data_IF_902946713896
#
_entry.id   IF_902946713896
#
_cell.length_a   1.000
_cell.length_b   1.000
_cell.length_c   1.000
_cell.angle_alpha   90.00
_cell.angle_beta   90.00
_cell.angle_gamma   90.00
#
_symmetry.space_group_name_H-M   'P 1'
#
loop_
_entity.id
_entity.type
_entity.pdbx_description
1 polymer ?
#
# COMPACT_ATOMS: atom_id res chain seq x y z
N UNK A 1 17.20 -57.96 -9.03
CA UNK A 1 17.88 -57.29 -7.60
C UNK A 1 18.00 -55.90 -8.68
N UNK A 2 17.05 -55.41 -8.68
CA UNK A 2 16.79 -53.41 -9.06
C UNK A 2 17.17 -53.07 -7.84
N UNK A 3 18.05 -51.83 -7.78
CA UNK A 3 18.77 -51.10 -7.08
C UNK A 3 17.84 -49.99 -6.82
N UNK A 4 17.77 -49.74 -4.97
CA UNK A 4 16.63 -49.10 -4.45
C UNK A 4 16.78 -47.43 -5.38
N UNK A 5 15.80 -47.25 -6.01
CA UNK A 5 15.60 -45.40 -6.39
C UNK A 5 15.81 -44.77 -5.25
N UNK A 6 17.35 -44.02 -4.95
CA UNK A 6 17.48 -43.14 -3.71
C UNK A 6 16.43 -41.97 -3.77
N UNK A 7 15.87 -41.90 -2.57
CA UNK A 7 14.38 -40.33 -2.83
C UNK A 7 15.59 -39.39 -3.04
N UNK A 8 15.31 -38.40 -4.14
CA UNK A 8 15.84 -37.54 -4.15
C UNK A 8 15.42 -36.24 -2.96
N UNK A 9 15.78 -35.11 -2.67
CA UNK A 9 15.27 -34.16 -1.47
C UNK A 9 13.63 -34.26 -2.17
N UNK A 10 12.76 -34.38 -1.75
CA UNK A 10 11.03 -33.96 -1.72
C UNK A 10 11.42 -32.23 -1.85
N UNK A 11 10.84 -31.90 -2.96
CA UNK A 11 10.65 -30.52 -3.17
C UNK A 11 10.14 -29.93 -1.86
N UNK A 12 10.84 -28.90 -1.44
CA UNK A 12 10.24 -27.84 -0.01
C UNK A 12 8.84 -27.50 -0.66
N UNK A 13 7.95 -27.28 0.37
CA UNK A 13 6.91 -26.93 0.33
C UNK A 13 7.06 -25.56 -0.56
N UNK A 14 6.30 -25.37 -1.59
CA UNK A 14 6.05 -23.98 -2.34
C UNK A 14 6.37 -22.68 -0.93
N UNK A 15 6.83 -22.01 -1.33
CA UNK A 15 6.94 -20.74 -0.59
C UNK A 15 6.19 -20.00 -1.21
N UNK A 16 4.84 -20.05 -1.24
CA UNK A 16 3.86 -19.27 -1.74
C UNK A 16 4.34 -17.83 -1.12
N UNK A 17 3.80 -16.74 -2.32
CA UNK A 17 3.95 -14.96 -1.52
C UNK A 17 3.21 -15.00 -0.43
N UNK A 18 3.32 -14.04 0.53
CA UNK A 18 3.25 -13.69 1.55
C UNK A 18 3.28 -12.19 1.32
N UNK A 19 2.46 -11.19 2.25
CA UNK A 19 2.48 -9.37 2.19
C UNK A 19 4.13 -9.35 2.32
N UNK A 20 4.23 -8.36 0.82
CA UNK A 20 5.63 -7.78 1.41
C UNK A 20 7.33 -9.08 0.55
N UNK A 21 7.04 -9.92 0.08
CA UNK A 21 7.76 -11.00 -0.35
C UNK A 21 9.25 -10.47 0.27
N UNK A 22 9.80 -10.75 1.15
CA UNK A 22 11.45 -10.88 1.11
C UNK A 22 11.60 -9.60 2.05
N UNK A 23 10.51 -8.24 1.65
CA UNK A 23 11.07 -7.31 1.95
C UNK A 23 10.31 -7.15 4.10
N UNK A 24 9.52 -7.85 4.24
CA UNK A 24 9.14 -7.95 5.80
C UNK A 24 9.99 -8.75 6.68
N UNK A 25 10.60 -9.99 6.19
CA UNK A 25 11.75 -10.14 6.65
C UNK A 25 12.89 -9.72 6.74
N UNK A 26 13.18 -9.05 5.48
CA UNK A 26 14.58 -8.26 5.26
C UNK A 26 14.37 -7.06 6.60
N UNK A 27 13.44 -6.38 6.67
CA UNK A 27 13.30 -4.84 7.16
C UNK A 27 13.49 -5.85 8.93
N UNK A 28 12.94 -6.66 9.16
CA UNK A 28 12.72 -7.15 10.42
C UNK A 28 14.08 -7.33 11.20
N UNK A 29 15.03 -7.98 10.67
CA UNK A 29 16.24 -8.37 10.83
C UNK A 29 17.30 -6.61 10.56
N UNK A 30 17.16 -6.21 9.59
CA UNK A 30 17.75 -5.19 9.41
C UNK A 30 17.60 -4.20 10.94
N UNK A 31 16.05 -3.65 11.30
CA UNK A 31 15.57 -3.14 11.89
C UNK A 31 16.11 -3.22 13.57
N UNK A 32 15.76 -4.28 13.68
CA UNK A 32 16.34 -4.69 15.15
C UNK A 32 17.48 -5.01 15.07
N UNK A 33 19.00 -5.01 14.15
CA UNK A 33 20.24 -4.85 14.28
C UNK A 33 20.51 -3.00 14.38
N UNK A 34 19.58 -2.26 13.62
CA UNK A 34 19.48 -0.75 13.70
C UNK A 34 19.15 -0.61 15.39
N UNK A 35 18.69 -0.86 16.37
CA UNK A 35 18.05 -0.57 17.73
C UNK A 35 19.35 -1.31 18.36
N UNK A 36 19.50 -2.35 18.29
CA UNK A 36 20.79 -3.14 18.59
C UNK A 36 22.38 -2.03 18.75
N UNK A 37 22.48 -1.60 17.58
CA UNK A 37 23.49 -0.67 17.62
C UNK A 37 23.32 0.70 18.05
N UNK A 38 21.82 1.45 18.09
CA UNK A 38 21.61 2.52 18.89
C UNK A 38 21.78 2.09 20.14
N UNK A 39 21.52 1.09 20.67
CA UNK A 39 21.61 0.98 22.13
C UNK A 39 23.35 0.80 22.74
N UNK A 40 24.02 0.17 21.71
CA UNK A 40 25.94 -0.23 21.61
C UNK A 40 25.80 1.25 21.78
N UNK A 41 25.79 2.12 20.68
CA UNK A 41 26.06 3.69 20.34
C UNK A 41 25.61 4.70 21.61
N UNK A 42 25.11 4.16 22.53
CA UNK A 42 24.17 5.22 23.26
C UNK A 42 23.24 5.73 22.30
N UNK A 43 22.91 6.09 21.26
CA UNK A 43 22.56 7.02 20.41
C UNK A 43 20.64 6.81 20.83
N UNK A 44 19.69 7.94 20.53
CA UNK A 44 18.17 7.43 20.45
C UNK A 44 17.79 6.91 19.18
N UNK A 45 17.49 5.43 19.24
CA UNK A 45 16.71 4.74 17.88
C UNK A 45 16.23 5.47 16.67
N UNK A 46 15.26 6.43 17.31
CA UNK A 46 15.09 7.57 16.37
C UNK A 46 16.27 8.41 15.50
N UNK A 47 16.81 8.80 16.18
CA UNK A 47 18.21 9.92 16.18
C UNK A 47 19.27 9.20 15.04
N UNK A 48 19.57 7.83 15.54
CA UNK A 48 20.62 7.02 14.60
C UNK A 48 19.84 6.79 13.19
N UNK A 49 18.81 6.99 13.20
CA UNK A 49 17.69 6.79 11.66
C UNK A 49 17.94 8.43 11.36
N UNK A 50 17.94 9.09 11.72
CA UNK A 50 17.82 10.30 11.26
C UNK A 50 19.09 10.89 10.76
N UNK A 51 20.57 10.74 11.39
CA UNK A 51 21.75 10.37 10.83
C UNK A 51 22.43 9.25 10.37
N UNK A 52 21.58 9.02 9.76
CA UNK A 52 22.30 7.66 8.60
C UNK A 52 20.95 7.73 7.05
N UNK A 53 20.08 8.89 7.47
CA UNK A 53 19.22 9.07 6.30
C UNK A 53 19.70 9.54 4.78
N UNK A 54 20.00 8.49 3.81
CA UNK A 54 20.30 8.07 2.59
C UNK A 54 19.52 9.48 1.95
N UNK A 55 20.49 10.69 1.31
CA UNK A 55 19.93 11.47 0.76
C UNK A 55 19.50 11.10 -0.98
N UNK A 56 20.26 9.95 -1.65
CA UNK A 56 20.03 9.09 -2.78
C UNK A 56 19.71 7.72 -2.45
N UNK A 57 19.36 6.60 -3.60
CA UNK A 57 19.72 5.27 -2.98
C UNK A 57 21.03 5.15 -3.32
N UNK A 58 21.93 4.13 -2.21
CA UNK A 58 23.12 3.91 -2.10
C UNK A 58 23.59 2.50 -2.71
N UNK A 59 22.82 1.59 -2.62
CA UNK A 59 23.06 0.79 -3.97
C UNK A 59 22.62 1.37 -5.36
N UNK A 60 21.78 2.18 -6.17
CA UNK A 60 21.92 2.17 -7.49
C UNK A 60 22.20 3.71 -7.97
N UNK A 61 23.01 3.97 -7.33
CA UNK A 61 23.53 5.58 -6.78
C UNK A 61 22.67 6.65 -7.70
N UNK A 62 21.39 6.71 -7.91
CA UNK A 62 20.44 7.02 -8.09
C UNK A 62 19.30 7.76 -7.50
N UNK A 63 19.00 9.84 -7.50
CA UNK A 63 18.05 10.12 -6.73
C UNK A 63 17.05 9.51 -6.12
N UNK A 64 16.50 9.39 -5.26
CA UNK A 64 15.11 8.59 -4.70
C UNK A 64 13.82 9.81 -6.05
N UNK A 65 12.89 9.02 -6.24
CA UNK A 65 11.58 9.63 -7.32
C UNK A 65 10.86 10.91 -5.95
N UNK A 66 10.80 10.45 -4.64
CA UNK A 66 10.61 11.58 -3.83
C UNK A 66 10.62 10.12 -2.28
N UNK A 67 10.67 11.11 -1.59
CA UNK A 67 11.57 10.18 -0.07
C UNK A 67 11.17 11.53 1.03
N UNK A 68 9.92 11.03 1.68
CA UNK A 68 9.10 11.93 3.00
C UNK A 68 10.17 11.00 4.03
N UNK A 69 10.63 10.27 4.64
CA UNK A 69 11.33 9.42 5.07
C UNK A 69 12.03 9.99 6.42
N UNK A 70 12.69 10.96 6.83
CA UNK A 70 13.11 11.53 7.89
C UNK A 70 12.12 12.78 8.35
N UNK A 71 10.88 13.07 7.51
CA UNK A 71 9.55 13.50 8.00
C UNK A 71 9.04 12.57 8.97
N UNK A 72 8.31 11.26 8.20
CA UNK A 72 8.02 10.64 8.56
C UNK A 72 8.62 10.32 10.02
N UNK A 73 9.44 10.06 10.43
CA UNK A 73 9.98 10.01 11.73
C UNK A 73 10.09 10.73 12.93
N UNK A 74 10.06 12.16 12.24
CA UNK A 74 9.85 13.27 13.58
C UNK A 74 7.80 13.33 13.64
N UNK A 75 7.36 13.27 12.41
CA UNK A 75 5.95 13.48 12.79
C UNK A 75 5.61 11.90 13.43
N UNK A 76 5.50 10.93 13.21
CA UNK A 76 5.36 9.94 13.74
C UNK A 76 5.90 9.94 15.46
N UNK A 77 7.34 10.02 16.11
CA UNK A 77 7.26 10.67 17.33
C UNK A 77 6.99 11.72 17.61
N UNK A 78 6.53 12.86 17.01
CA UNK A 78 5.68 13.76 17.65
C UNK A 78 4.75 13.16 18.27
N UNK A 79 3.81 12.46 17.29
CA UNK A 79 2.10 11.81 17.24
C UNK A 79 2.00 10.84 18.70
N UNK A 80 3.40 10.12 18.30
CA UNK A 80 3.63 8.64 19.57
C UNK A 80 3.82 9.41 20.91
N UNK A 81 4.37 10.85 21.03
CA UNK A 81 5.22 11.06 21.43
C UNK A 81 6.04 10.41 22.67
N UNK A 82 7.06 10.23 22.05
CA UNK A 82 8.50 9.26 21.58
C UNK A 82 9.20 10.03 22.70
N UNK A 83 9.03 12.03 22.98
CA UNK A 83 9.91 12.55 24.27
C UNK A 83 9.89 11.64 25.20
N UNK A 84 8.38 11.32 25.72
CA UNK A 84 8.41 11.13 26.88
C UNK A 84 9.10 9.66 27.25
N UNK A 85 9.95 9.05 26.53
CA UNK A 85 10.66 7.60 26.59
C UNK A 85 11.81 7.55 27.27
N UNK A 86 11.98 7.15 28.58
CA UNK A 86 13.20 6.48 29.28
C UNK A 86 14.00 5.73 28.10
N UNK A 87 14.76 5.65 27.88
CA UNK A 87 15.71 4.79 27.09
C UNK A 87 15.70 3.73 27.87
N UNK A 88 16.64 3.53 28.90
CA UNK A 88 16.70 2.71 29.80
C UNK A 88 15.79 1.53 29.95
N UNK A 89 16.36 0.34 29.45
CA UNK A 89 15.31 -1.03 29.25
C UNK A 89 15.14 -1.49 30.59
N UNK A 90 13.74 -1.98 31.32
CA UNK A 90 12.99 -2.12 32.15
C UNK A 90 12.89 -1.00 32.47
N UNK A 91 12.81 0.40 32.09
CA UNK A 91 12.48 1.75 32.86
C UNK A 91 11.37 1.92 32.82
N UNK A 92 10.39 2.04 32.56
CA UNK A 92 9.27 2.38 32.08
C UNK A 92 8.17 1.08 32.79
N UNK A 93 7.69 1.36 33.68
CA UNK A 93 6.38 0.44 34.34
C UNK A 93 5.55 1.18 34.84
N UNK A 94 4.17 0.16 34.99
CA UNK A 94 2.87 0.38 36.01
C UNK A 94 2.60 -0.85 36.73
N UNK A 95 2.46 -0.71 38.03
CA UNK A 95 2.78 -1.66 38.90
C UNK A 95 3.48 -3.40 38.83
N UNK A 96 2.22 -4.27 37.96
CA UNK A 96 3.52 -5.50 37.97
C UNK A 96 3.75 -5.65 35.78
N UNK A 97 2.97 -4.27 35.35
CA UNK A 97 3.42 -3.81 33.69
C UNK A 97 4.75 -3.81 33.71
N UNK A 98 5.66 -3.85 32.46
CA UNK A 98 7.00 -3.79 31.81
C UNK A 98 6.41 -2.64 30.81
N UNK A 99 6.27 -1.85 30.20
CA UNK A 99 5.93 -0.70 29.62
C UNK A 99 7.10 -0.56 28.50
N UNK A 100 7.35 -0.64 27.37
CA UNK A 100 7.94 -1.50 26.06
C UNK A 100 7.70 -0.42 24.52
N UNK A 101 8.70 0.89 24.66
CA UNK A 101 8.68 1.68 23.53
C UNK A 101 9.42 1.24 21.88
N UNK A 102 9.18 1.01 21.01
CA UNK A 102 10.11 0.56 19.97
C UNK A 102 9.77 1.16 18.89
N UNK A 103 10.44 1.34 17.63
CA UNK A 103 10.32 2.17 16.70
C UNK A 103 11.39 1.56 15.42
N UNK A 104 10.60 1.47 14.03
CA UNK A 104 11.54 0.50 12.71
C UNK A 104 10.60 1.61 11.59
N UNK A 105 11.78 1.58 10.47
CA UNK A 105 11.42 2.04 9.34
C UNK A 105 10.92 1.05 8.54
N UNK A 106 9.68 1.71 7.83
CA UNK A 106 8.56 1.10 6.61
C UNK A 106 9.58 1.40 5.65
N UNK A 107 9.67 0.43 4.21
CA UNK A 107 9.84 0.63 3.48
C UNK A 107 9.54 -0.21 2.48
N UNK A 108 8.92 0.03 0.72
CA UNK A 108 8.05 -1.11 -0.17
C UNK A 108 8.57 -0.39 -1.30
N UNK A 109 9.26 -1.35 -2.69
CA UNK A 109 9.32 -0.69 -3.50
C UNK A 109 8.20 -0.43 -4.34
N UNK A 110 8.13 0.68 -5.13
CA UNK A 110 7.02 2.06 -5.74
C UNK A 110 7.22 0.83 -7.22
N UNK A 111 6.12 0.19 -7.52
CA UNK A 111 6.40 -0.40 -8.60
C UNK A 111 5.04 -0.28 -9.76
N UNK A 112 5.15 -0.06 -11.06
CA UNK A 112 4.42 -0.14 -11.97
C UNK A 112 4.63 -1.05 -13.05
N UNK A 113 3.20 -1.24 -13.96
CA UNK A 113 3.83 -2.12 -15.45
C UNK A 113 3.14 -2.05 -16.08
N UNK A 114 2.54 -2.23 -17.19
CA UNK A 114 1.87 -1.66 -18.22
C UNK A 114 0.78 -2.41 -17.80
N UNK A 115 -1.08 -1.25 -18.26
CA UNK A 115 -2.08 -1.71 -18.51
C UNK A 115 -2.86 -0.95 -19.54
N UNK A 116 -3.82 -1.69 -19.30
CA UNK A 116 -4.86 -1.28 -20.05
C UNK A 116 -6.34 -1.01 -19.26
N UNK A 117 -7.02 0.04 -20.17
CA UNK A 117 -8.39 0.07 -20.10
C UNK A 117 -9.25 0.36 -21.16
N UNK A 118 -10.53 0.27 -21.07
CA UNK A 118 -11.79 0.85 -21.85
C UNK A 118 -12.65 1.53 -20.91
N UNK A 119 -12.93 3.02 -21.79
CA UNK A 119 -13.78 3.95 -20.91
C UNK A 119 -14.99 3.82 -22.22
N UNK A 120 -16.21 4.04 -21.80
CA UNK A 120 -17.12 3.86 -22.25
C UNK A 120 -18.32 5.03 -22.41
N UNK A 121 -19.07 5.96 -22.82
CA UNK A 121 -19.93 6.56 -22.15
C UNK A 121 -21.30 6.18 -23.58
N UNK A 122 -22.14 5.51 -22.22
CA UNK A 122 -23.48 5.32 -22.62
C UNK A 122 -24.90 6.27 -23.28
N UNK A 123 -25.75 5.53 -23.96
CA UNK A 123 -26.60 6.43 -24.03
C UNK A 123 -27.52 6.80 -23.02
N UNK A 124 -28.02 5.97 -22.09
CA UNK A 124 -28.42 6.54 -21.08
C UNK A 124 -27.86 7.53 -20.11
N UNK A 125 -27.09 8.14 -20.13
CA UNK A 125 -25.91 9.15 -19.85
C UNK A 125 -25.03 8.81 -18.33
N UNK A 126 -25.07 7.18 -18.55
CA UNK A 126 -24.12 6.26 -17.75
C UNK A 126 -22.64 6.33 -18.23
N UNK A 127 -21.47 6.46 -17.50
CA UNK A 127 -19.84 5.87 -18.06
C UNK A 127 -19.74 4.39 -17.41
N UNK A 128 -19.32 3.64 -18.83
CA UNK A 128 -18.34 2.68 -18.10
C UNK A 128 -17.23 2.43 -18.08
N UNK A 129 -16.44 1.75 -17.38
CA UNK A 129 -14.83 1.51 -17.56
C UNK A 129 -14.23 0.18 -17.21
N UNK A 130 -13.40 -0.18 -17.69
CA UNK A 130 -13.37 -2.17 -17.45
C UNK A 130 -11.47 -1.80 -18.07
N UNK A 131 -11.38 -2.64 -16.63
CA UNK A 131 -9.31 -2.98 -16.94
C UNK A 131 -9.28 -4.42 -16.14
N UNK A 132 -8.59 -5.45 -17.06
CA UNK A 132 -8.12 -6.80 -16.33
C UNK A 132 -7.86 -6.81 -15.33
N UNK A 133 -7.86 -6.05 -14.10
CA UNK A 133 -7.73 -5.64 -13.04
C UNK A 133 -7.96 -6.82 -12.18
N UNK A 134 -7.78 -6.25 -10.79
CA UNK A 134 -8.50 -7.82 -9.63
C UNK A 134 -8.76 -6.59 -8.32
N UNK A 135 -9.80 -7.26 -7.40
CA UNK A 135 -10.08 -6.40 -6.68
C UNK A 135 -9.97 -7.08 -5.29
N UNK A 136 -8.93 -7.71 -4.70
CA UNK A 136 -8.90 -8.61 -3.35
C UNK A 136 -9.22 -7.92 -1.85
N UNK A 137 -10.15 -7.08 -2.15
CA UNK A 137 -10.36 -5.96 -0.92
C UNK A 137 -9.66 -5.00 -0.36
N UNK A 138 -8.43 -4.43 -1.89
CA UNK A 138 -7.64 -3.30 -1.82
C UNK A 138 -8.84 -1.91 -2.19
N UNK A 139 -10.42 -1.83 -2.53
CA UNK A 139 -10.82 -1.01 -3.16
C UNK A 139 -10.34 -1.02 -4.31
N UNK A 140 -9.45 -1.19 -5.18
CA UNK A 140 -9.70 -1.39 -6.88
C UNK A 140 -11.12 -0.78 -7.08
N UNK A 141 -12.31 -0.98 -6.96
CA UNK A 141 -13.21 -0.83 -7.72
C UNK A 141 -13.47 0.79 -7.36
N UNK A 142 -13.51 0.98 -5.88
CA UNK A 142 -13.77 2.50 -5.55
C UNK A 142 -12.62 3.57 -6.11
N UNK A 143 -11.45 3.37 -6.13
CA UNK A 143 -10.41 3.90 -6.50
C UNK A 143 -10.20 4.13 -7.89
N UNK A 144 -10.56 3.15 -8.61
CA UNK A 144 -10.72 3.25 -10.26
C UNK A 144 -11.70 4.25 -10.95
N UNK A 145 -13.17 3.75 -10.25
CA UNK A 145 -14.33 4.75 -10.20
C UNK A 145 -14.07 6.27 -9.91
N UNK A 146 -13.12 6.50 -9.28
CA UNK A 146 -13.10 8.07 -8.80
C UNK A 146 -11.79 8.31 -10.01
N UNK A 147 -10.95 7.78 -10.35
CA UNK A 147 -9.97 8.24 -11.80
C UNK A 147 -10.52 8.55 -12.42
N UNK A 148 -11.78 7.24 -13.14
CA UNK A 148 -12.57 7.47 -14.10
C UNK A 148 -13.59 8.92 -14.54
N UNK A 149 -14.09 9.17 -13.42
CA UNK A 149 -14.96 9.99 -13.30
C UNK A 149 -14.48 11.55 -13.19
N UNK A 150 -13.35 11.84 -12.52
CA UNK A 150 -12.68 12.74 -12.96
C UNK A 150 -12.34 13.17 -14.46
N UNK A 151 -11.17 11.70 -14.92
CA UNK A 151 -11.21 11.61 -16.35
C UNK A 151 -11.97 12.29 -17.16
N UNK A 152 -13.33 11.66 -17.11
CA UNK A 152 -14.26 11.69 -17.93
C UNK A 152 -15.56 12.93 -17.99
N UNK A 153 -15.40 13.83 -16.81
CA UNK A 153 -15.94 14.50 -16.00
C UNK A 153 -17.36 14.07 -15.35
N UNK A 154 -17.87 13.05 -15.64
CA UNK A 154 -19.04 11.78 -15.20
C UNK A 154 -18.74 12.32 -13.41
N UNK A 155 -20.23 12.83 -12.62
CA UNK A 155 -20.60 12.29 -11.09
C UNK A 155 -20.50 10.70 -11.21
N UNK A 156 -19.26 10.74 -9.93
CA UNK A 156 -19.14 9.04 -9.31
C UNK A 156 -19.87 8.38 -9.62
N UNK A 157 -21.52 8.30 -9.22
CA UNK A 157 -22.48 8.01 -9.14
C UNK A 157 -22.89 7.13 -10.10
N UNK A 158 -22.50 7.98 -11.68
CA UNK A 158 -23.19 7.66 -12.82
C UNK A 158 -21.62 6.66 -13.73
N UNK A 159 -20.65 6.83 -12.91
CA UNK A 159 -19.59 5.33 -13.55
C UNK A 159 -19.65 4.17 -12.88
N UNK A 160 -19.84 3.47 -13.87
CA UNK A 160 -19.23 1.80 -13.45
C UNK A 160 -18.15 1.53 -14.03
N UNK A 161 -17.71 0.77 -12.95
CA UNK A 161 -16.27 0.07 -13.45
C UNK A 161 -16.12 -1.31 -13.12
N UNK A 162 -16.17 -1.62 -13.97
CA UNK A 162 -15.48 -3.36 -14.23
C UNK A 162 -14.03 -4.07 -13.89
N UNK A 163 -14.31 -5.62 -13.86
CA UNK A 163 -12.92 -5.76 -13.30
C UNK A 163 -12.61 -7.34 -13.45
N UNK A 164 -12.06 -8.01 -13.26
CA UNK A 164 -11.97 -9.93 -13.16
C UNK A 164 -12.38 -10.50 -14.34
N UNK A 165 -12.20 -9.95 -15.39
CA UNK A 165 -12.53 -10.73 -16.91
C UNK A 165 -11.32 -10.75 -17.99
N UNK A 166 -10.87 -11.71 -18.14
CA UNK A 166 -9.72 -11.84 -19.12
C UNK A 166 -10.49 -11.37 -21.10
N UNK A 167 -11.44 -11.00 -20.70
CA UNK A 167 -11.75 -10.29 -21.96
C UNK A 167 -11.72 -8.72 -22.16
N UNK A 168 -11.37 -8.16 -21.09
CA UNK A 168 -11.33 -7.04 -20.52
C UNK A 168 -9.62 -6.61 -20.94
N UNK A 169 -9.48 -5.43 -21.41
CA UNK A 169 -8.12 -4.83 -21.40
C UNK A 169 -7.04 -5.27 -20.13
N UNK A 170 -5.85 -5.87 -20.58
CA UNK A 170 -4.90 -6.72 -19.77
C UNK A 170 -4.30 -5.76 -18.41
N UNK A 171 -4.58 -6.06 -17.74
CA UNK A 171 -3.83 -5.47 -16.67
C UNK A 171 -2.58 -6.31 -15.66
N UNK A 172 -1.74 -5.56 -14.33
CA UNK A 172 -0.53 -6.42 -14.14
C UNK A 172 -1.02 -7.46 -13.01
N UNK A 173 -0.94 -8.49 -12.57
CA UNK A 173 -1.00 -9.18 -10.95
C UNK A 173 -1.42 -7.80 -10.11
N UNK A 174 -2.32 -8.25 -9.29
CA UNK A 174 -2.35 -7.32 -8.28
C UNK A 174 -1.69 -8.35 -6.88
N UNK A 175 0.14 -7.29 -6.79
CA UNK A 175 0.79 -8.19 -5.78
C UNK A 175 2.03 -7.35 -6.37
N UNK A 176 3.10 -6.86 -5.60
CA UNK A 176 3.83 -6.38 -5.32
C UNK A 176 3.62 -4.49 -5.09
N UNK A 177 2.62 -4.33 -4.41
CA UNK A 177 1.53 -2.92 -4.55
C UNK A 177 1.29 -2.07 -5.95
N UNK A 178 1.19 -2.84 -7.14
CA UNK A 178 1.74 -1.99 -8.04
C UNK A 178 0.07 -1.58 -9.24
N UNK A 179 -1.01 -2.40 -8.27
CA UNK A 179 -2.44 -2.61 -9.45
C UNK A 179 -2.57 -0.49 -9.13
N UNK A 180 -2.60 0.18 -8.27
CA UNK A 180 -3.11 1.33 -8.35
C UNK A 180 -2.09 2.19 -9.28
N UNK A 181 -0.33 1.96 -8.90
CA UNK A 181 0.54 2.59 -9.85
C UNK A 181 0.51 2.64 -11.29
N UNK A 182 0.11 1.44 -11.52
CA UNK A 182 -0.65 0.91 -13.27
C UNK A 182 -1.68 0.80 -13.88
N UNK A 183 -3.21 0.54 -12.94
CA UNK A 183 -4.02 1.17 -13.65
C UNK A 183 -4.75 2.17 -13.39
N UNK A 184 -4.01 3.24 -12.50
CA UNK A 184 -4.81 4.36 -12.80
C UNK A 184 -4.47 5.47 -13.87
N UNK A 185 -3.05 5.03 -14.27
CA UNK A 185 -3.20 5.67 -15.87
C UNK A 185 -3.69 5.48 -16.76
N UNK A 186 -3.95 4.43 -17.06
CA UNK A 186 -4.89 3.61 -17.99
C UNK A 186 -5.73 4.40 -17.99
N UNK A 187 -6.61 4.14 -17.20
CA UNK A 187 -8.33 4.40 -16.81
C UNK A 187 -8.11 6.25 -16.95
N UNK A 188 -7.39 6.68 -16.67
CA UNK A 188 -7.28 8.21 -16.47
C UNK A 188 -6.91 8.62 -18.09
N UNK A 189 -6.06 7.69 -19.07
CA UNK A 189 -5.75 7.89 -20.15
C UNK A 189 -6.98 7.72 -21.27
N UNK A 190 -7.52 6.60 -20.98
CA UNK A 190 -8.80 6.62 -21.58
C UNK A 190 -10.20 7.14 -21.06
N UNK A 191 -10.16 7.40 -20.29
CA UNK A 191 -11.23 8.34 -19.87
C UNK A 191 -11.02 9.59 -21.03
N UNK A 192 -9.96 10.29 -20.17
CA UNK A 192 -9.37 11.42 -21.02
C UNK A 192 -9.50 11.52 -22.71
N UNK A 193 -8.82 10.86 -23.26
CA UNK A 193 -9.62 10.55 -25.00
C UNK A 193 -10.76 9.82 -25.13
N UNK A 194 -11.66 9.48 -24.46
CA UNK A 194 -12.99 9.17 -24.56
C UNK A 194 -13.83 10.64 -24.60
N UNK A 195 -13.86 11.34 -23.51
CA UNK A 195 -13.63 12.72 -23.25
C UNK A 195 -13.34 13.67 -24.30
N UNK A 196 -11.90 13.44 -25.00
CA UNK A 196 -12.26 14.16 -26.26
C UNK A 196 -12.74 13.78 -27.35
N UNK A 197 -13.20 12.39 -27.89
CA UNK A 197 -14.03 11.94 -28.58
C UNK A 197 -15.37 12.22 -28.55
N UNK A 198 -15.70 12.53 -26.92
CA UNK A 198 -17.12 12.69 -27.17
C UNK A 198 -17.20 14.40 -27.38
N UNK A 199 -16.12 15.27 -26.92
CA UNK A 199 -16.35 17.15 -27.33
C UNK A 199 -16.51 16.79 -29.13
N UNK A 200 -15.03 16.04 -29.15
CA UNK A 200 -15.28 16.18 -31.29
C UNK A 200 -16.55 15.65 -31.83
N UNK A 201 -17.37 14.56 -31.75
CA UNK A 201 -18.56 14.08 -31.72
C UNK A 201 -19.85 15.35 -31.75
N UNK A 202 -19.36 16.19 -30.38
CA UNK A 202 -20.25 17.00 -30.21
C UNK A 202 -20.14 17.93 -31.14
N UNK A 203 -18.92 18.93 -31.65
CA UNK A 203 -18.30 20.00 -32.55
C UNK A 203 -18.72 19.69 -33.61
N UNK A 204 -18.68 18.19 -34.45
CA UNK A 204 -19.08 17.96 -35.74
C UNK A 204 -20.17 17.61 -35.89
N UNK A 205 -21.32 17.49 -34.71
CA UNK A 205 -22.84 17.71 -35.18
C UNK A 205 -23.67 18.50 -35.34
N UNK A 206 -23.93 18.73 -36.62
CA UNK A 206 -25.33 20.27 -36.97
C UNK A 206 -26.19 20.54 -36.23
N UNK A 207 -26.38 19.59 -34.91
CA UNK A 207 -27.52 19.30 -34.51
C UNK A 207 -27.16 19.79 -32.91
N UNK A 208 -26.39 20.05 -32.20
CA UNK A 208 -25.88 20.09 -31.67
C UNK A 208 -25.45 21.73 -31.23
N UNK A 209 -25.79 22.00 -30.14
CA UNK A 209 -25.45 23.44 -29.52
C UNK A 209 -23.87 23.90 -29.46
N UNK A 210 -23.45 22.95 -29.40
CA UNK A 210 -21.91 23.19 -29.66
C UNK A 210 -21.60 22.94 -30.89
N UNK A 211 -21.93 22.74 -31.90
CA UNK A 211 -21.66 22.71 -33.82
C UNK A 211 -20.64 23.76 -33.75
N UNK A 212 -19.53 23.41 -34.49
CA UNK A 212 -18.56 24.72 -34.64
C UNK A 212 -17.61 25.18 -33.29
N UNK A 213 -18.18 24.98 -32.50
CA UNK A 213 -17.41 25.59 -30.90
C UNK A 213 -15.93 24.96 -30.92
N UNK A 214 -14.69 25.50 -30.50
CA UNK A 214 -13.97 24.96 -30.33
C UNK A 214 -13.30 23.91 -29.15
N UNK A 215 -12.79 23.10 -29.73
CA UNK A 215 -12.74 22.36 -28.89
C UNK A 215 -12.00 22.44 -27.20
N UNK A 216 -11.25 23.79 -27.43
CA UNK A 216 -10.15 24.29 -25.85
C UNK A 216 -11.45 24.84 -25.14
N UNK A 217 -12.59 25.13 -25.96
CA UNK A 217 -13.23 26.05 -25.13
C UNK A 217 -14.53 25.28 -24.39
N UNK A 218 -14.26 23.85 -24.00
CA UNK A 218 -15.66 23.15 -23.92
C UNK A 218 -15.02 22.39 -22.91
N UNK A 219 -15.36 22.36 -21.97
CA UNK A 219 -15.47 21.27 -20.50
C UNK A 219 -16.46 20.58 -20.30
N UNK A 220 -16.06 19.09 -19.82
CA UNK A 220 -17.17 18.13 -19.30
C UNK A 220 -16.90 18.51 -18.15
N UNK A 221 -18.00 18.35 -17.35
CA UNK A 221 -18.42 18.14 -15.28
C UNK A 221 -19.56 17.61 -15.44
N UNK A 222 -19.86 17.09 -14.03
CA UNK A 222 -21.01 16.69 -14.13
C UNK A 222 -22.10 16.24 -14.94
N UNK A 223 -21.40 15.83 -15.89
CA UNK A 223 -22.38 14.86 -17.06
C UNK A 223 -22.65 15.84 -18.07
N UNK A 224 -21.96 16.82 -18.56
CA UNK A 224 -22.75 17.75 -18.84
C UNK A 224 -21.21 18.72 -20.17
N UNK A 225 -21.46 18.50 -21.26
CA UNK A 225 -20.53 19.86 -22.15
C UNK A 225 -20.84 20.94 -21.98
N UNK A 226 -19.74 21.68 -21.59
CA UNK A 226 -19.98 23.32 -21.68
C UNK A 226 -19.51 23.66 -22.13
N UNK A 227 -19.64 25.22 -23.43
CA UNK A 227 -19.00 26.02 -23.93
C UNK A 227 -18.58 27.10 -23.13
N UNK A 228 -17.45 27.62 -22.98
CA UNK A 228 -17.10 29.01 -22.80
C UNK A 228 -18.17 30.27 -23.25
N UNK A 229 -18.78 30.19 -24.19
CA UNK A 229 -20.06 30.55 -24.59
C UNK A 229 -21.50 30.88 -23.76
N UNK A 230 -21.54 29.67 -22.97
CA UNK A 230 -22.58 29.17 -22.17
C UNK A 230 -23.83 28.21 -23.07
N UNK A 231 -22.99 27.92 -24.36
CA UNK A 231 -24.28 26.90 -24.68
C UNK A 231 -23.67 25.61 -23.71
N UNK A 232 -24.49 24.38 -23.75
CA UNK A 232 -24.55 23.36 -22.85
C UNK A 232 -25.15 22.44 -23.24
N UNK A 233 -24.77 20.92 -23.42
CA UNK A 233 -25.54 19.89 -23.86
C UNK A 233 -25.06 18.66 -22.77
N UNK A 234 -25.91 17.71 -22.82
CA UNK A 234 -25.87 16.75 -21.45
C UNK A 234 -24.99 15.45 -22.43
N UNK A 235 -24.14 15.34 -21.95
CA UNK A 235 -23.47 14.11 -22.01
C UNK A 235 -24.14 12.97 -23.30
N UNK A 236 -25.33 12.45 -22.19
CA UNK A 236 -26.61 11.14 -22.66
C UNK A 236 -27.37 11.61 -24.24
N UNK A 237 -27.02 13.18 -24.38
CA UNK A 237 -27.71 13.64 -25.95
C UNK A 237 -26.84 13.62 -26.69
N UNK A 238 -25.49 13.71 -26.60
CA UNK A 238 -24.58 13.67 -27.74
C UNK A 238 -24.49 12.56 -27.93
N UNK A 239 -24.39 11.18 -27.29
CA UNK A 239 -24.10 9.73 -27.31
C UNK A 239 -24.70 9.09 -27.89
N UNK A 240 -26.84 9.44 -27.61
CA UNK A 240 -27.96 8.63 -28.16
C UNK A 240 -27.86 9.75 -29.72
N UNK A 241 -27.34 10.58 -30.00
CA UNK A 241 -27.60 11.19 -31.61
C UNK A 241 -26.41 10.31 -32.17
N UNK A 242 -25.23 10.28 -31.64
CA UNK A 242 -23.86 9.44 -31.89
C UNK A 242 -24.49 7.91 -32.35
N UNK A 243 -25.39 7.45 -31.77
CA UNK A 243 -26.24 6.72 -32.17
C UNK A 243 -25.36 4.81 -31.57
N UNK A 244 -24.46 5.02 -30.80
CA UNK A 244 -23.61 3.68 -30.39
C UNK A 244 -22.45 4.68 -29.46
N UNK A 245 -22.14 3.87 -28.00
CA UNK A 245 -21.41 4.39 -27.26
C UNK A 245 -20.18 4.63 -27.73
N UNK A 246 -19.89 5.91 -26.92
CA UNK A 246 -18.81 6.48 -27.61
C UNK A 246 -17.41 5.72 -26.71
N UNK A 247 -16.83 4.59 -27.68
CA UNK A 247 -15.51 4.29 -26.43
C UNK A 247 -14.36 4.15 -27.03
N UNK A 248 -13.71 4.01 -26.09
CA UNK A 248 -11.94 4.37 -26.39
C UNK A 248 -11.03 2.86 -25.65
N UNK A 249 -10.37 3.08 -25.73
CA UNK A 249 -9.15 1.64 -25.09
C UNK A 249 -8.27 2.31 -25.04
N UNK A 250 -7.26 2.90 -24.29
CA UNK A 250 -5.78 2.92 -24.06
C UNK A 250 -4.88 1.85 -23.74
N UNK A 251 -3.76 1.98 -23.56
CA UNK A 251 -2.66 1.16 -22.92
C UNK A 251 -1.74 2.06 -22.65
N UNK A 252 -1.01 2.52 -21.21
CA UNK A 252 0.10 2.80 -20.99
C UNK A 252 0.75 1.64 -20.43
N UNK A 253 2.61 2.32 -20.71
CA UNK A 253 3.48 1.30 -20.13
C UNK A 253 4.29 2.45 -19.36
N UNK A 254 4.77 1.95 -18.36
CA UNK A 254 6.05 2.97 -18.06
C UNK A 254 7.32 3.35 -18.66
N UNK A 255 7.47 4.59 -18.70
CA UNK A 255 8.79 4.80 -19.27
C UNK A 255 10.04 4.50 -18.78
N UNK A 256 10.80 5.62 -19.34
CA UNK A 256 12.47 5.39 -18.83
C UNK A 256 12.48 5.83 -16.89
N UNK A 257 11.84 6.50 -16.45
CA UNK A 257 12.17 6.86 -15.02
C UNK A 257 12.72 5.86 -14.04
N UNK A 258 12.53 4.74 -13.82
CA UNK A 258 12.88 3.45 -13.30
C UNK A 258 14.21 3.79 -13.05
N UNK A 259 15.16 4.00 -14.83
CA UNK A 259 16.44 3.90 -14.93
C UNK A 259 17.07 5.27 -14.26
N UNK A 260 16.32 6.56 -14.06
CA UNK A 260 16.66 7.73 -13.54
C UNK A 260 16.42 7.87 -12.13
N UNK A 261 15.59 7.36 -11.72
CA UNK A 261 14.75 7.30 -10.61
C UNK A 261 14.69 6.22 -9.43
N UNK A 262 15.27 5.90 -7.95
CA UNK A 262 14.11 4.72 -7.44
C UNK A 262 13.59 5.37 -6.73
N UNK A 263 12.61 4.72 -7.02
CA UNK A 263 10.97 4.77 -6.48
C UNK A 263 10.63 3.61 -5.09
N UNK A 264 10.38 4.13 -4.43
CA UNK A 264 9.95 3.50 -3.10
C UNK A 264 8.77 4.19 -2.32
N UNK A 265 8.20 3.77 -1.72
CA UNK A 265 7.23 4.03 -0.43
C UNK A 265 7.99 3.75 0.69
N UNK A 266 8.03 5.03 2.02
CA UNK A 266 8.78 5.22 2.95
C UNK A 266 7.63 5.34 4.50
N UNK A 267 7.78 4.80 5.47
CA UNK A 267 7.62 5.41 6.47
C UNK A 267 8.35 4.89 8.10
N UNK A 268 7.25 5.32 8.48
CA UNK A 268 8.03 4.98 10.59
C UNK A 268 6.81 4.33 11.63
N UNK A 269 6.91 3.72 12.19
CA UNK A 269 6.12 2.52 13.07
C UNK A 269 6.50 2.49 14.34
N UNK A 270 5.92 2.95 14.81
CA UNK A 270 5.94 3.28 16.67
C UNK A 270 5.63 2.12 16.96
N UNK A 271 5.80 1.60 18.32
CA UNK A 271 5.09 0.55 18.64
C UNK A 271 5.15 0.45 20.42
N UNK A 272 3.86 1.18 21.47
CA UNK A 272 3.61 0.19 22.84
C UNK A 272 3.59 -0.91 23.14
N UNK A 273 4.52 -2.01 23.68
CA UNK A 273 4.13 -3.06 24.70
C UNK A 273 3.90 -3.00 25.90
N UNK A 274 2.74 -3.76 26.43
CA UNK A 274 2.90 -4.23 28.21
C UNK A 274 3.40 -5.25 28.44
N UNK A 275 4.12 -5.70 28.83
CA UNK A 275 5.02 -7.14 29.14
C UNK A 275 4.23 -7.31 30.90
N UNK A 276 3.58 -8.34 31.09
CA UNK A 276 3.64 -8.98 32.58
C UNK A 276 4.90 -9.46 32.93
N UNK A 277 5.54 -8.86 33.82
CA UNK A 277 6.50 -9.34 34.55
C UNK A 277 6.83 -10.40 34.97
N UNK A 278 5.28 -11.35 35.58
CA UNK A 278 5.79 -12.38 36.20
C UNK A 278 5.40 -13.59 35.01
N UNK A 279 4.59 -13.37 33.84
CA UNK A 279 3.71 -14.53 32.62
C UNK A 279 4.77 -13.90 31.52
N UNK A 280 5.47 -12.93 31.57
CA UNK A 280 5.76 -12.70 29.79
C UNK A 280 4.93 -12.29 29.12
N UNK A 281 3.73 -12.26 29.20
CA UNK A 281 2.44 -12.09 28.45
C UNK A 281 2.56 -10.92 27.75
N UNK A 282 2.77 -10.44 26.58
CA UNK A 282 2.69 -9.46 25.97
C UNK A 282 1.19 -8.53 25.32
N UNK A 283 1.00 -7.89 25.20
CA UNK A 283 -0.06 -7.13 24.41
C UNK A 283 0.38 -5.83 23.71
N UNK A 284 -0.07 -5.71 22.84
CA UNK A 284 -0.20 -4.47 21.81
C UNK A 284 -1.16 -3.13 22.28
N UNK A 285 -0.14 -2.23 23.07
CA UNK A 285 -1.26 -1.35 23.42
C UNK A 285 -1.51 0.02 22.46
N UNK A 286 -1.20 0.26 22.14
CA UNK A 286 -1.13 1.20 20.75
C UNK A 286 0.33 0.88 19.75
N UNK A 287 -0.25 1.65 18.38
CA UNK A 287 1.13 1.74 17.05
C UNK A 287 0.34 2.99 16.34
N UNK A 288 1.26 3.34 16.59
CA UNK A 288 1.55 4.71 15.65
C UNK A 288 2.12 4.20 13.87
N UNK A 289 1.80 4.67 12.94
CA UNK A 289 2.05 4.21 11.55
C UNK A 289 2.65 5.46 10.96
N UNK A 290 3.33 6.44 10.39
CA UNK A 290 3.30 7.18 9.74
C UNK A 290 3.60 7.20 8.03
N UNK A 291 3.73 7.20 7.46
CA UNK A 291 3.87 6.97 5.98
C UNK A 291 3.91 8.12 4.76
N UNK A 292 5.09 8.12 3.68
CA UNK A 292 5.29 9.00 2.67
C UNK A 292 4.84 8.24 1.74
N UNK A 293 3.69 8.31 0.79
CA UNK A 293 3.47 6.71 0.20
C UNK A 293 2.65 7.99 -1.60
N UNK A 294 3.57 9.17 -1.87
CA UNK A 294 2.66 9.57 -2.95
C UNK A 294 1.74 10.04 -2.67
N UNK A 295 0.64 10.36 -3.74
CA UNK A 295 -0.77 11.05 -4.01
C UNK A 295 -1.66 9.64 -3.50
N UNK A 296 -2.19 10.04 -2.09
CA UNK A 296 -3.47 8.71 -1.35
C UNK A 296 -4.94 9.35 -2.47
N UNK A 297 -4.95 8.32 -3.28
CA UNK A 297 -6.23 8.79 -4.33
C UNK A 297 -7.48 8.19 -3.03
N UNK A 298 -7.63 7.78 -1.93
CA UNK A 298 -8.76 7.58 -1.23
C UNK A 298 -8.15 7.10 -0.24
N UNK A 299 -8.61 8.10 0.72
CA UNK A 299 -8.12 8.48 2.22
C UNK A 299 -8.56 6.97 3.15
N UNK A 300 -9.73 6.78 3.09
CA UNK A 300 -10.50 5.48 3.90
C UNK A 300 -10.14 4.03 3.39
N UNK A 301 -9.71 3.67 2.46
CA UNK A 301 -9.25 2.76 1.73
C UNK A 301 -8.07 2.53 1.91
N UNK A 302 -7.34 3.46 1.50
CA UNK A 302 -5.57 3.76 2.13
C UNK A 302 -5.43 3.62 3.07
N UNK A 303 -6.30 4.19 4.64
CA UNK A 303 -5.96 3.93 5.58
C UNK A 303 -6.28 2.36 6.23
N UNK A 304 -7.47 2.02 5.94
CA UNK A 304 -7.62 0.51 5.69
C UNK A 304 -6.46 -0.45 5.15
N UNK A 305 -5.92 -0.26 4.45
CA UNK A 305 -4.93 -0.95 3.88
C UNK A 305 -3.49 -1.17 4.59
N UNK A 306 -3.04 0.12 5.49
CA UNK A 306 -2.32 0.59 6.10
C UNK A 306 -2.72 0.20 7.16
N UNK A 307 -4.09 0.04 7.62
CA UNK A 307 -4.23 -0.70 9.23
C UNK A 307 -3.82 -2.46 9.03
N UNK A 308 -4.41 -2.88 7.94
CA UNK A 308 -4.77 -4.59 7.58
C UNK A 308 -3.18 -5.10 7.65
N UNK A 309 -2.01 -4.10 6.88
CA UNK A 309 -0.89 -4.31 7.11
C UNK A 309 0.10 -4.49 8.64
N UNK A 310 -0.51 -3.30 9.08
CA UNK A 310 -0.03 -3.31 10.37
C UNK A 310 -0.71 -4.41 11.21
N UNK A 311 -2.07 -5.04 11.54
CA UNK A 311 -2.45 -6.38 12.15
C UNK A 311 -1.69 -7.15 11.33
N UNK A 312 -1.30 -7.79 9.93
CA UNK A 312 -0.78 -8.37 10.00
C UNK A 312 0.85 -8.43 10.36
N UNK A 313 1.61 -7.38 10.33
CA UNK A 313 2.63 -7.39 11.09
C UNK A 313 2.79 -7.73 12.47
N UNK A 314 1.84 -7.50 13.70
CA UNK A 314 1.42 -7.91 14.87
C UNK A 314 1.39 -9.71 14.86
N UNK A 315 0.52 -9.98 14.21
CA UNK A 315 0.64 -11.68 13.72
C UNK A 315 1.91 -11.90 13.61
N UNK A 316 2.75 -11.53 12.66
CA UNK A 316 4.24 -12.25 12.28
C UNK A 316 4.84 -11.70 13.63
N UNK A 317 5.04 -11.10 14.23
CA UNK A 317 5.31 -10.64 16.07
C UNK A 317 5.32 -11.21 16.65
N UNK A 318 4.16 -12.10 17.13
CA UNK A 318 3.47 -12.45 18.31
C UNK A 318 2.92 -13.64 18.11
N UNK A 319 2.44 -14.30 17.03
CA UNK A 319 1.55 -15.04 17.10
C UNK A 319 1.88 -16.33 15.73
N UNK A 320 2.01 -16.00 14.81
CA UNK A 320 2.24 -16.48 13.59
C UNK A 320 3.13 -17.85 13.44
N UNK A 321 3.12 -18.69 13.64
CA UNK A 321 4.52 -19.71 13.56
C UNK A 321 4.00 -21.18 12.71
N UNK A 322 4.42 -21.64 11.60
CA UNK A 322 4.20 -22.40 10.84
C UNK A 322 5.21 -23.76 11.71
N UNK A 323 4.41 -24.76 12.91
CA UNK A 323 5.12 -26.06 13.52
C UNK A 323 5.41 -26.92 12.87
N UNK A 324 6.62 -27.48 12.19
CA UNK A 324 6.97 -28.79 11.78
C UNK A 324 7.28 -29.98 12.65
N UNK A 325 6.50 -31.23 12.11
CA UNK A 325 7.03 -32.56 12.91
C UNK A 325 8.44 -32.89 12.23
N UNK A 326 9.61 -32.80 12.58
CA UNK A 326 10.89 -33.24 12.25
C UNK A 326 11.05 -34.68 11.48
N UNK A 327 10.20 -35.76 12.17
CA UNK A 327 9.98 -37.12 11.70
C UNK A 327 9.20 -37.08 10.71
N UNK A 328 7.74 -36.50 9.93
CA UNK A 328 7.84 -36.85 9.05
C UNK A 328 7.54 -35.32 8.16
N UNK A 329 8.06 -34.37 8.42
CA UNK A 329 8.23 -32.94 7.44
C UNK A 329 6.71 -32.27 7.86
N UNK A 330 5.97 -32.78 8.30
CA UNK A 330 4.04 -32.30 7.98
C UNK A 330 3.97 -30.99 9.25
N UNK A 331 3.49 -30.06 8.57
CA UNK A 331 3.03 -28.92 9.55
C UNK A 331 1.88 -29.47 10.44
N UNK A 332 1.78 -29.43 11.52
CA UNK A 332 1.37 -29.79 12.84
C UNK A 332 0.07 -29.13 12.89
N UNK A 333 0.39 -27.95 12.90
CA UNK A 333 -0.85 -26.61 13.51
C UNK A 333 -1.53 -26.25 12.35
N UNK A 334 -1.81 -26.97 10.76
CA UNK A 334 -2.09 -26.44 10.04
C UNK A 334 -3.82 -26.24 10.10
N UNK A 335 -4.34 -25.12 10.97
CA UNK A 335 -5.52 -24.98 11.60
C UNK A 335 -5.74 -24.02 12.22
N UNK A 336 -6.68 -23.44 12.20
CA UNK A 336 -6.63 -21.45 12.75
C UNK A 336 -6.64 -22.32 14.54
N UNK A 337 -6.90 -22.92 15.03
CA UNK A 337 -7.15 -23.17 16.39
C UNK A 337 -5.49 -23.66 16.97
N UNK A 338 -4.60 -23.44 16.66
CA UNK A 338 -3.47 -23.71 16.54
C UNK A 338 -2.10 -22.59 15.80
N UNK A 339 -2.87 -22.41 14.49
CA UNK A 339 -1.94 -21.05 13.73
C UNK A 339 -2.60 -20.06 14.19
N UNK A 340 -2.47 -19.58 15.16
CA UNK A 340 -2.89 -18.14 15.51
C UNK A 340 -2.46 -16.46 14.76
N UNK A 341 -3.85 -16.77 14.43
CA UNK A 341 -3.67 -15.14 13.98
C UNK A 341 -4.55 -14.25 15.03
N UNK A 342 -3.63 -12.55 14.97
CA UNK A 342 -4.00 -11.61 15.65
C UNK A 342 -6.23 -11.97 15.77
N UNK A 343 -6.97 -11.45 16.59
CA UNK A 343 -8.11 -11.78 17.03
C UNK A 343 -8.51 -10.24 17.18
N UNK A 344 -9.87 -9.75 17.38
CA UNK A 344 -10.05 -8.46 17.60
C UNK A 344 -9.41 -7.92 18.81
N UNK A 345 -9.60 -8.60 19.93
CA UNK A 345 -9.28 -8.54 21.14
C UNK A 345 -7.39 -8.20 21.16
N UNK A 346 -6.95 -8.42 20.64
CA UNK A 346 -5.07 -8.77 20.66
C UNK A 346 -4.98 -6.88 19.43
N UNK A 347 -6.19 -6.50 18.59
CA UNK A 347 -5.78 -5.26 17.89
C UNK A 347 -5.77 -4.02 18.97
N UNK A 348 -4.93 -3.06 19.13
CA UNK A 348 -5.82 -1.51 20.04
C UNK A 348 -6.05 -0.62 18.78
N UNK A 349 -5.94 0.50 19.62
CA UNK A 349 -6.45 1.55 18.40
C UNK A 349 -5.51 1.62 17.51
N UNK A 350 -5.17 1.72 16.23
CA UNK A 350 -3.98 1.78 15.42
C UNK A 350 -4.55 3.36 14.88
N UNK A 351 -3.08 4.41 15.20
CA UNK A 351 -3.12 5.28 14.42
C UNK A 351 -1.98 5.73 13.42
N UNK A 352 -2.83 6.55 12.08
CA UNK A 352 -2.33 5.94 11.12
C UNK A 352 -1.86 7.50 10.38
N UNK A 353 -1.13 8.11 10.32
CA UNK A 353 -0.97 9.19 9.17
C UNK A 353 -0.19 9.30 8.18
N UNK A 354 -0.80 9.60 7.18
CA UNK A 354 -0.08 9.75 5.64
C UNK A 354 0.10 11.32 5.40
N UNK A 355 1.58 11.41 5.47
CA UNK A 355 2.03 13.01 5.04
C UNK A 355 1.37 13.20 3.53
N UNK A 356 1.95 14.71 3.30
CA UNK A 356 1.61 14.99 2.01
C UNK A 356 2.89 14.84 1.49
N UNK A 357 2.94 13.81 0.20
CA UNK A 357 3.78 13.67 -0.60
C UNK A 357 3.38 13.91 -2.21
N UNK A 358 4.28 14.02 -3.24
CA UNK A 358 4.19 14.64 -4.48
C UNK A 358 5.08 13.79 -4.68
N UNK A 359 4.97 12.41 -5.91
CA UNK A 359 6.00 11.88 -6.45
C UNK A 359 5.35 12.03 -8.05
N UNK A 360 6.05 13.05 -8.91
CA UNK A 360 5.47 13.47 -9.92
C UNK A 360 6.40 12.29 -11.48
N UNK A 361 7.47 11.24 -11.04
CA UNK A 361 7.73 10.26 -11.50
C UNK A 361 7.12 9.43 -11.83
N UNK A 362 7.16 8.67 -10.57
CA UNK A 362 5.54 7.64 -10.73
C UNK A 362 5.26 7.14 -11.76
N UNK A 363 4.08 8.24 -11.86
CA UNK A 363 2.70 7.92 -12.84
C UNK A 363 2.21 9.79 -13.02
N UNK A 364 1.56 10.13 -13.77
CA UNK A 364 0.57 11.25 -13.66
C UNK A 364 -0.02 11.56 -12.86
N UNK A 365 -0.65 10.29 -12.53
CA UNK A 365 -1.90 10.65 -10.75
C UNK A 365 -0.73 10.82 -9.40
N UNK A 366 0.65 10.79 -9.67
CA UNK A 366 1.43 10.34 -8.65
C UNK A 366 0.93 9.14 -7.48
N UNK A 367 0.51 8.66 -7.89
CA UNK A 367 -0.31 7.80 -6.41
C UNK A 367 1.24 6.43 -6.66
N UNK A 368 1.20 5.72 -5.42
CA UNK A 368 2.19 4.75 -5.19
C UNK A 368 0.90 3.38 -4.92
N UNK A 369 2.11 2.15 -4.79
CA UNK A 369 1.10 1.19 -4.39
C UNK A 369 1.19 1.58 -2.73
N UNK A 370 0.64 0.90 -1.62
CA UNK A 370 0.11 1.47 -0.49
C UNK A 370 0.21 -0.22 0.03
N UNK A 371 -0.29 -1.47 -0.92
CA UNK A 371 -0.91 -2.86 -0.19
C UNK A 371 -0.18 -3.51 1.13
N UNK A 372 1.31 -3.38 0.88
CA UNK A 372 2.74 -3.92 1.07
C UNK A 372 3.24 -3.08 2.56
N UNK A 373 3.35 -1.89 1.93
CA UNK A 373 4.09 -1.35 3.02
C UNK A 373 3.63 -1.32 4.72
N UNK A 374 2.24 -1.38 4.57
CA UNK A 374 1.90 -1.51 5.79
C UNK A 374 2.19 -2.53 7.11
N UNK A 375 3.19 -3.50 6.06
CA UNK A 375 3.58 -4.43 7.40
C UNK A 375 5.00 -4.18 7.28
N UNK A 376 5.95 -3.83 7.02
CA UNK A 376 7.03 -3.21 6.78
C UNK A 376 7.46 -2.63 7.90
N UNK A 377 8.28 -3.38 8.93
CA UNK A 377 8.99 -2.67 9.80
C UNK A 377 7.97 -2.97 11.33
N UNK A 378 6.59 -3.07 11.28
CA UNK A 378 5.96 -3.43 12.47
C UNK A 378 6.57 -4.03 13.26
N UNK A 379 6.42 -5.92 12.87
CA UNK A 379 7.65 -6.81 13.46
C UNK A 379 8.64 -5.96 14.23
N UNK A 380 9.67 -5.84 13.48
CA UNK A 380 10.63 -4.82 14.11
C UNK A 380 10.50 -3.98 15.54
N UNK A 381 9.70 -2.76 15.35
CA UNK A 381 9.15 -2.09 16.17
C UNK A 381 8.60 -2.80 17.38
N UNK A 382 7.69 -3.79 17.25
CA UNK A 382 7.59 -4.81 18.33
C UNK A 382 8.52 -5.00 19.12
N UNK A 383 9.18 -6.20 18.02
CA UNK A 383 10.77 -6.83 18.68
C UNK A 383 11.50 -5.46 19.63
N UNK A 384 12.03 -4.66 19.19
CA UNK A 384 12.47 -3.31 20.37
C UNK A 384 11.61 -3.10 21.13
N UNK A 385 10.05 -2.93 21.13
CA UNK A 385 9.46 -2.00 22.18
C UNK A 385 9.59 -3.81 23.03
N UNK A 386 9.60 -5.13 22.85
CA UNK A 386 9.63 -5.76 23.89
C UNK A 386 11.38 -5.97 24.72
N UNK A 387 12.31 -5.44 23.94
CA UNK A 387 13.45 -5.40 24.48
C UNK A 387 13.96 -4.47 25.17
N UNK A 388 12.99 -3.00 24.93
CA UNK A 388 12.82 -2.03 26.09
C UNK A 388 11.99 -2.10 26.80
N UNK A 389 10.76 -2.81 27.19
CA UNK A 389 10.76 -3.51 28.13
C UNK A 389 11.13 -4.43 28.83
N UNK A 390 11.80 -5.52 28.70
CA UNK A 390 12.26 -6.13 29.29
C UNK A 390 14.01 -6.44 29.40
N UNK A 391 14.57 -5.98 28.92
CA UNK A 391 16.30 -5.97 28.54
C UNK A 391 16.46 -7.09 27.49
N UNK A 392 15.41 -8.21 27.09
CA UNK A 392 15.55 -9.55 26.64
C UNK A 392 15.22 -9.28 24.62
N UNK A 393 16.49 -9.54 24.23
CA UNK A 393 16.47 -9.47 23.11
C UNK A 393 15.95 -10.73 21.83
N UNK A 394 14.70 -10.84 21.81
CA UNK A 394 14.27 -12.00 20.69
C UNK A 394 14.41 -11.56 19.25
N UNK A 395 15.58 -12.59 18.74
CA UNK A 395 15.40 -12.40 17.39
C UNK A 395 14.77 -13.26 16.54
N UNK A 396 14.10 -14.25 17.14
CA UNK A 396 13.39 -15.41 16.23
C UNK A 396 11.77 -15.04 16.18
N UNK A 397 10.74 -14.95 15.82
CA UNK A 397 9.85 -14.63 15.48
C UNK A 397 9.20 -15.75 15.51
N UNK A 398 7.49 -16.11 15.87
CA UNK A 398 7.35 -14.85 16.73
C UNK A 398 7.72 -14.89 18.33
N UNK A 399 7.43 -13.69 19.13
CA UNK A 399 7.70 -13.47 20.13
C UNK A 399 7.12 -13.89 21.44
N UNK A 400 6.97 -15.48 21.55
CA UNK A 400 6.25 -15.70 22.59
C UNK A 400 6.55 -15.67 24.26
N UNK A 401 5.59 -15.93 25.07
CA UNK A 401 5.92 -15.76 26.36
C UNK A 401 7.24 -16.84 26.87
N UNK A 402 7.30 -17.93 26.27
CA UNK A 402 8.21 -18.96 26.81
C UNK A 402 9.99 -18.21 26.51
N UNK A 403 10.16 -17.50 25.38
CA UNK A 403 11.06 -16.94 25.17
C UNK A 403 11.30 -15.68 25.77
N UNK A 404 10.55 -15.29 26.96
CA UNK A 404 10.91 -14.22 28.16
C UNK A 404 11.16 -14.57 29.31
N UNK A 405 10.87 -15.74 29.71
CA UNK A 405 10.83 -16.78 31.01
C UNK A 405 12.68 -16.86 31.61
#
# INVERSE_FOLDING_TARGET
>A
PRPPLGRGPLPGPALCSGPAPGEATGTFALEVALDEMAYALGIDPVELRLRNDAAQDPEKRIPWSSKSLAACYRAGAERFGWARRNPQPGSMREGNTRIGWGMATATYPANRSAAGATARYLPDGTAQVESGSQDLGTGTYTVMTQVAADAMGMPVDRVHFGLGDTRMPEAPVSGGSQSVASVSPAVQAAGAQARDALIAAAIADASSPLHGVAASDITVADGFLSARGGAREPVAAVVARYGRPIEVTAKVAPGEEKQKYSMHSFGAVFAEVHVDADLGVIRVSRIVGSYGVGRLLNAKTGRSQLMGGIVWGMGMALFEESLFDPRYGRIVNNNLAEYHVPVNADVPDIDILVLDEADPHINPLGAKGIGEIGITGVPAAIANAVYHATGRRVRELPITLDKLI
#
